data_IF_432341017895
#
_entry.id   IF_432341017895
#
_cell.length_a   1.000
_cell.length_b   1.000
_cell.length_c   1.000
_cell.angle_alpha   90.00
_cell.angle_beta   90.00
_cell.angle_gamma   90.00
#
_symmetry.space_group_name_H-M   'P 1'
#
loop_
_entity.id
_entity.type
_entity.pdbx_description
1 polymer ?
#
# COMPACT_ATOMS: atom_id res chain seq x y z
N UNK A 1 44.89 -11.44 30.99
CA UNK A 1 43.47 -10.28 31.91
C UNK A 1 43.29 -9.82 30.85
N UNK A 2 41.65 -10.07 30.11
CA UNK A 2 41.04 -9.40 28.99
C UNK A 2 40.59 -8.28 29.52
N UNK A 3 40.58 -7.37 28.72
CA UNK A 3 39.77 -6.28 28.37
C UNK A 3 39.81 -5.86 27.18
N UNK A 4 38.22 -6.21 26.76
CA UNK A 4 37.61 -5.89 25.20
C UNK A 4 36.94 -4.67 25.63
N UNK A 5 36.89 -3.65 25.31
CA UNK A 5 36.25 -2.82 24.79
C UNK A 5 35.54 -2.91 23.69
N UNK A 6 34.32 -3.26 23.88
CA UNK A 6 33.28 -2.81 23.09
C UNK A 6 33.10 -1.64 22.32
N UNK A 7 33.09 -1.76 21.22
CA UNK A 7 33.20 -0.39 20.21
C UNK A 7 31.65 -0.08 20.26
N UNK A 8 30.27 0.41 21.06
CA UNK A 8 29.36 0.57 20.64
C UNK A 8 29.20 1.48 19.26
N UNK A 9 28.63 0.59 18.28
CA UNK A 9 28.23 1.59 17.03
C UNK A 9 26.57 1.52 17.77
N UNK A 10 26.92 3.07 17.94
CA UNK A 10 25.59 3.93 18.27
C UNK A 10 25.05 3.95 16.63
N UNK A 11 24.29 3.45 16.03
CA UNK A 11 23.51 3.54 14.95
C UNK A 11 22.41 4.76 15.27
N UNK A 12 22.99 6.37 14.67
CA UNK A 12 22.63 7.65 14.96
C UNK A 12 20.92 7.26 13.69
N UNK A 13 20.26 6.87 14.04
CA UNK A 13 18.93 7.22 13.41
C UNK A 13 18.31 8.44 13.16
N UNK A 14 18.86 8.91 12.16
CA UNK A 14 17.85 10.55 11.92
C UNK A 14 16.29 10.20 12.16
N UNK A 15 15.76 10.84 13.00
CA UNK A 15 14.69 10.69 13.66
C UNK A 15 14.04 12.16 12.53
N UNK A 16 13.72 11.68 11.19
CA UNK A 16 12.70 12.86 10.40
C UNK A 16 11.60 11.86 9.88
N UNK A 17 10.66 11.29 10.16
CA UNK A 17 9.72 11.02 9.49
C UNK A 17 8.48 10.84 10.26
N UNK A 18 7.81 11.87 9.59
CA UNK A 18 6.11 11.99 10.51
C UNK A 18 5.45 10.60 11.41
N UNK A 19 4.83 11.11 12.09
CA UNK A 19 4.43 9.81 13.24
C UNK A 19 4.08 8.74 12.34
N UNK A 20 4.19 7.82 11.87
CA UNK A 20 3.88 6.51 11.70
C UNK A 20 3.17 6.14 12.60
N UNK A 21 1.49 5.81 12.64
CA UNK A 21 1.13 4.76 13.69
C UNK A 21 1.11 3.35 13.77
N UNK A 22 2.53 3.16 14.20
CA UNK A 22 2.84 1.65 14.53
C UNK A 22 2.51 1.64 15.80
N UNK A 23 2.84 0.49 16.47
CA UNK A 23 3.11 -0.16 17.64
C UNK A 23 3.62 0.58 18.73
N UNK A 24 5.23 1.14 17.90
CA UNK A 24 5.96 1.50 19.05
C UNK A 24 5.59 2.94 19.53
N UNK A 25 5.15 3.47 18.38
CA UNK A 25 4.15 5.13 19.02
C UNK A 25 3.13 4.97 19.95
N UNK A 26 2.36 4.16 19.78
CA UNK A 26 0.86 3.64 19.88
C UNK A 26 1.19 3.35 21.88
N UNK A 27 2.31 2.86 21.63
CA UNK A 27 2.62 2.50 22.83
C UNK A 27 3.54 3.45 23.87
N UNK A 28 4.04 4.12 23.14
CA UNK A 28 5.16 5.33 23.78
C UNK A 28 3.85 6.61 24.26
N UNK A 29 2.90 6.56 23.26
CA UNK A 29 1.58 7.68 24.01
C UNK A 29 0.88 7.05 24.98
N UNK A 30 0.94 5.40 24.96
CA UNK A 30 0.26 4.70 26.33
C UNK A 30 0.94 4.74 27.52
N UNK A 31 2.48 4.44 27.32
CA UNK A 31 3.54 4.79 28.18
C UNK A 31 3.34 5.86 29.20
N UNK A 32 3.39 6.91 28.16
CA UNK A 32 2.82 8.87 28.70
C UNK A 32 1.72 8.77 29.29
N UNK A 33 0.95 7.72 29.65
CA UNK A 33 -0.37 7.95 29.87
C UNK A 33 -1.25 8.92 29.05
N UNK A 34 -0.93 9.17 27.80
CA UNK A 34 -1.74 9.98 26.92
C UNK A 34 -2.88 8.87 25.86
N UNK A 35 -3.71 8.62 26.69
CA UNK A 35 -4.47 7.35 26.33
C UNK A 35 -5.44 8.18 24.68
N UNK A 36 -5.87 9.23 24.57
CA UNK A 36 -6.49 10.17 23.68
C UNK A 36 -5.51 9.83 22.28
N UNK A 37 -4.48 9.98 22.20
CA UNK A 37 -3.79 9.52 20.91
C UNK A 37 -3.43 7.97 20.83
N UNK A 38 -3.25 7.19 22.39
CA UNK A 38 -3.21 6.02 22.14
C UNK A 38 -3.96 4.61 21.66
N UNK A 39 -4.88 5.35 22.61
CA UNK A 39 -6.31 4.11 22.20
C UNK A 39 -6.77 3.54 21.04
N UNK A 40 -6.65 4.78 19.88
CA UNK A 40 -7.49 4.72 18.77
C UNK A 40 -5.95 4.13 17.59
N UNK A 41 -5.21 4.11 17.66
CA UNK A 41 -3.73 3.02 17.20
C UNK A 41 -3.95 1.65 18.02
N UNK A 42 -4.05 1.79 19.25
CA UNK A 42 -3.96 0.65 19.71
C UNK A 42 -5.38 -0.19 19.71
N UNK A 43 -6.52 0.13 19.09
CA UNK A 43 -7.54 -0.46 18.36
C UNK A 43 -7.50 -0.60 17.37
N UNK A 44 -6.94 0.06 16.33
CA UNK A 44 -6.76 -0.30 14.71
C UNK A 44 -5.78 -1.47 14.82
N UNK A 45 -4.68 -1.48 15.34
CA UNK A 45 -3.74 -2.56 15.58
C UNK A 45 -4.18 -3.83 16.11
N UNK A 46 -5.27 -4.13 17.61
CA UNK A 46 -6.01 -5.18 18.12
C UNK A 46 -6.79 -5.14 17.05
N UNK A 47 -7.28 -4.65 16.13
CA UNK A 47 -8.05 -5.57 14.86
C UNK A 47 -7.39 -5.63 13.93
N UNK A 48 -5.98 -5.59 13.80
CA UNK A 48 -5.35 -6.67 12.84
C UNK A 48 -4.66 -7.69 13.68
N UNK A 49 -5.13 -8.44 15.07
CA UNK A 49 -4.47 -8.87 15.44
C UNK A 49 -3.27 -8.69 16.18
N UNK A 50 -2.63 -7.51 16.56
CA UNK A 50 -1.54 -7.42 17.14
C UNK A 50 -1.34 -7.56 18.38
N UNK A 51 -1.18 -8.53 19.15
CA UNK A 51 -1.57 -9.22 20.55
C UNK A 51 -1.26 -8.54 21.74
N UNK A 52 -0.14 -8.06 21.83
CA UNK A 52 0.27 -6.72 22.46
C UNK A 52 -0.35 -5.74 22.63
N UNK A 53 -1.20 -4.71 21.88
CA UNK A 53 -1.95 -4.18 21.68
C UNK A 53 -3.39 -4.75 22.13
N UNK A 54 -3.99 -5.75 21.64
CA UNK A 54 -5.21 -6.48 22.19
C UNK A 54 -4.95 -6.47 23.97
N UNK A 55 -3.66 -7.38 24.73
CA UNK A 55 -3.57 -7.14 25.65
C UNK A 55 -4.12 -5.95 26.59
N UNK A 56 -2.91 -4.51 26.17
CA UNK A 56 -3.40 -2.86 26.43
C UNK A 56 -4.42 -2.71 26.47
N UNK A 57 -5.12 -2.83 25.18
CA UNK A 57 -6.73 -2.61 25.43
C UNK A 57 -7.25 -3.30 26.53
N UNK A 58 -7.11 -4.81 27.24
CA UNK A 58 -7.30 -5.17 27.64
C UNK A 58 -7.17 -4.72 29.41
N UNK A 59 -6.72 -3.97 29.42
CA UNK A 59 -5.76 -3.39 30.66
C UNK A 59 -6.49 -1.60 30.89
N UNK A 60 -7.11 -1.01 29.79
CA UNK A 60 -7.30 0.01 29.85
C UNK A 60 -8.82 -0.08 30.43
N UNK A 61 -9.55 -1.21 29.62
CA UNK A 61 -10.90 -1.31 30.16
C UNK A 61 -11.10 -1.99 31.36
N UNK A 62 -9.99 -2.60 31.86
CA UNK A 62 -10.22 -2.72 33.39
C UNK A 62 -9.64 -2.15 34.21
N UNK A 63 -8.93 -0.97 33.92
CA UNK A 63 -8.26 0.41 34.82
C UNK A 63 -9.01 1.97 34.20
N UNK A 64 -9.92 1.74 33.25
CA UNK A 64 -10.03 3.23 33.11
C UNK A 64 -9.15 3.68 32.54
N UNK A 65 -8.37 3.18 32.08
CA UNK A 65 -7.47 3.95 31.23
C UNK A 65 -7.77 5.00 29.86
N UNK A 66 -8.62 6.03 29.79
CA UNK A 66 -9.19 6.44 28.69
C UNK A 66 -10.01 5.84 28.34
N UNK A 67 -10.50 5.12 28.59
CA UNK A 67 -12.19 4.78 28.56
C UNK A 67 -12.87 4.27 29.14
N UNK A 68 -14.32 4.05 29.59
CA UNK A 68 -14.58 3.76 30.78
C UNK A 68 -14.58 2.04 31.03
N UNK A 69 -14.61 2.10 32.87
CA UNK A 69 -14.02 0.58 32.87
C UNK A 69 -15.14 -0.28 32.39
N UNK A 70 -14.54 -1.34 32.07
CA UNK A 70 -15.72 -2.54 31.40
C UNK A 70 -15.21 -3.73 31.51
N UNK A 71 -15.10 -4.31 32.55
CA UNK A 71 -14.16 -5.80 32.78
C UNK A 71 -14.82 -7.21 31.89
N UNK A 72 -16.36 -7.14 31.25
CA UNK A 72 -16.67 -8.03 29.83
C UNK A 72 -15.50 -7.51 29.19
N UNK A 73 -15.81 -6.43 28.44
CA UNK A 73 -14.53 -6.37 27.34
C UNK A 73 -13.21 -6.38 28.04
N UNK A 74 -12.51 -5.94 28.80
CA UNK A 74 -11.37 -6.15 29.08
C UNK A 74 -11.42 -7.57 29.26
N UNK A 75 -11.95 -8.67 29.57
CA UNK A 75 -11.67 -10.32 29.84
C UNK A 75 -12.05 -10.22 28.17
N UNK A 76 -12.89 -9.86 27.51
CA UNK A 76 -12.70 -10.34 25.72
C UNK A 76 -11.49 -10.17 25.25
N UNK A 77 -10.74 -9.23 24.93
CA UNK A 77 -9.50 -8.87 24.62
C UNK A 77 -8.39 -9.18 25.28
N UNK A 78 -8.43 -9.53 26.74
CA UNK A 78 -7.21 -10.46 27.38
C UNK A 78 -7.47 -12.01 26.29
N UNK A 79 -8.51 -12.50 26.24
CA UNK A 79 -8.92 -14.06 25.74
C UNK A 79 -8.37 -13.82 24.59
N UNK A 80 -8.84 -12.77 24.16
CA UNK A 80 -8.59 -12.70 22.49
C UNK A 80 -7.01 -12.42 22.19
N UNK A 81 -6.48 -12.15 23.01
CA UNK A 81 -4.59 -11.80 22.57
C UNK A 81 -4.40 -13.03 23.51
N UNK A 82 -4.76 -14.58 24.51
CA UNK A 82 -4.37 -15.11 24.14
C UNK A 82 -4.08 -16.03 23.12
N UNK A 83 -5.44 -16.00 22.49
CA UNK A 83 -5.35 -16.83 21.13
C UNK A 83 -3.92 -16.82 20.16
N UNK A 84 -3.51 -16.01 20.22
CA UNK A 84 -1.97 -15.48 19.63
C UNK A 84 -0.94 -15.54 20.32
N UNK A 85 -1.30 -16.31 22.02
CA UNK A 85 0.21 -16.33 22.47
C UNK A 85 0.80 -15.02 23.53
N UNK A 86 -0.27 -13.93 23.59
CA UNK A 86 0.98 -12.86 23.70
C UNK A 86 1.38 -13.38 25.28
N UNK A 87 2.51 -12.83 25.54
CA UNK A 87 2.86 -13.25 26.81
C UNK A 87 2.07 -12.26 27.90
N UNK A 88 1.98 -12.68 29.22
CA UNK A 88 1.01 -12.15 30.31
C UNK A 88 -0.73 -12.57 29.91
N UNK A 89 -1.25 -12.81 28.88
CA UNK A 89 -2.19 -12.64 28.52
C UNK A 89 -3.41 -13.79 29.15
N UNK A 90 -2.44 -14.89 29.22
CA UNK A 90 -3.11 -15.98 30.34
C UNK A 90 -3.50 -15.88 31.84
N UNK A 91 -2.50 -15.12 32.17
CA UNK A 91 -2.51 -14.29 33.79
C UNK A 91 -3.71 -13.21 33.52
N UNK A 92 -3.58 -12.42 32.96
CA UNK A 92 -4.65 -11.67 32.44
C UNK A 92 -6.06 -11.85 32.47
N UNK A 93 -6.13 -12.89 31.85
CA UNK A 93 -7.37 -13.95 31.40
C UNK A 93 -7.51 -13.97 32.43
N UNK A 94 -7.18 -14.70 33.43
CA UNK A 94 -7.65 -15.77 34.75
C UNK A 94 -7.88 -14.74 36.11
N UNK A 95 -7.02 -13.76 36.31
CA UNK A 95 -7.22 -12.31 36.39
C UNK A 95 -8.76 -11.86 36.53
N UNK A 96 -8.91 -11.42 35.33
CA UNK A 96 -10.01 -11.04 34.90
C UNK A 96 -11.29 -11.85 34.91
N UNK A 97 -11.46 -12.90 34.94
CA UNK A 97 -12.44 -14.00 34.88
C UNK A 97 -13.01 -14.33 36.03
N UNK A 98 -12.31 -13.67 37.55
CA UNK A 98 -12.88 -13.77 38.62
C UNK A 98 -13.12 -12.28 39.11
N UNK A 99 -12.94 -11.62 38.09
CA UNK A 99 -13.58 -9.69 38.49
C UNK A 99 -15.17 -9.66 37.91
N UNK A 100 -15.30 -10.56 37.02
CA UNK A 100 -16.12 -10.67 35.93
C UNK A 100 -17.81 -10.80 37.03
N UNK A 101 -18.47 -9.66 36.01
CA UNK A 101 -20.08 -9.42 37.43
C UNK A 101 -20.56 -10.57 36.83
N UNK A 102 -20.82 -11.63 35.39
CA UNK A 102 -21.10 -12.20 34.92
C UNK A 102 -20.46 -13.43 34.06
N UNK A 103 -19.82 -14.46 34.24
CA UNK A 103 -19.69 -15.60 33.37
C UNK A 103 -20.32 -15.43 31.99
N UNK A 104 -21.27 -15.45 31.87
CA UNK A 104 -22.55 -15.85 30.76
C UNK A 104 -22.20 -14.19 29.74
N UNK A 105 -22.29 -13.17 30.53
CA UNK A 105 -22.32 -11.78 29.92
C UNK A 105 -20.65 -11.71 29.46
N UNK A 106 -19.76 -12.06 30.25
CA UNK A 106 -18.09 -11.89 29.62
C UNK A 106 -17.86 -12.99 28.46
N UNK A 107 -18.38 -13.85 28.33
CA UNK A 107 -18.17 -15.23 27.59
C UNK A 107 -19.07 -14.42 26.19
N UNK A 108 -20.38 -13.86 25.89
CA UNK A 108 -20.63 -12.80 25.00
C UNK A 108 -20.15 -12.20 24.54
N UNK A 109 -19.19 -11.58 25.50
CA UNK A 109 -18.61 -10.02 24.85
C UNK A 109 -16.77 -10.50 24.84
N UNK A 110 -16.71 -11.63 24.71
CA UNK A 110 -15.62 -12.36 24.52
C UNK A 110 -15.65 -12.88 22.64
N UNK A 111 -17.50 -13.59 22.50
CA UNK A 111 -17.54 -14.39 21.16
C UNK A 111 -18.26 -12.69 20.23
N UNK A 112 -17.51 -11.63 20.28
CA UNK A 112 -18.78 -10.46 19.75
C UNK A 112 -17.36 -9.71 19.32
N UNK A 113 -15.95 -10.37 20.25
CA UNK A 113 -14.85 -9.66 19.74
C UNK A 113 -13.89 -10.45 18.78
N UNK A 114 -14.05 -11.34 19.45
CA UNK A 114 -13.29 -13.17 18.69
C UNK A 114 -13.72 -13.38 17.30
N UNK A 115 -15.48 -13.24 16.94
CA UNK A 115 -15.72 -13.11 15.39
C UNK A 115 -15.54 -12.19 14.51
N UNK A 116 -14.68 -11.08 15.43
CA UNK A 116 -14.25 -10.42 14.23
C UNK A 116 -12.52 -10.17 14.12
N UNK A 117 -12.03 -10.22 15.38
CA UNK A 117 -10.45 -9.88 15.47
C UNK A 117 -9.89 -11.28 16.80
N UNK A 118 -10.73 -12.32 16.62
CA UNK A 118 -10.39 -14.34 17.02
C UNK A 118 -9.54 -14.10 16.22
N UNK A 119 -8.19 -15.33 16.07
CA UNK A 119 -7.24 -15.87 15.35
C UNK A 119 -7.67 -16.28 14.03
N UNK A 120 -9.02 -17.31 14.46
CA UNK A 120 -9.60 -17.90 13.50
C UNK A 120 -10.22 -16.89 12.54
N UNK A 121 -11.31 -15.93 13.00
CA UNK A 121 -11.75 -14.59 12.35
C UNK A 121 -10.88 -14.13 11.12
N UNK A 122 -9.38 -13.58 11.87
CA UNK A 122 -9.08 -13.01 10.87
C UNK A 122 -7.77 -13.61 10.02
N UNK A 123 -7.99 -15.25 10.39
CA UNK A 123 -7.53 -16.25 9.63
C UNK A 123 -8.17 -16.68 8.34
N UNK A 124 -9.85 -16.24 8.52
CA UNK A 124 -10.70 -16.10 7.48
C UNK A 124 -11.55 -15.09 6.54
N UNK A 125 -10.87 -13.85 7.17
CA UNK A 125 -11.28 -12.46 6.47
C UNK A 125 -10.42 -11.65 6.38
N UNK A 126 -8.79 -11.60 6.46
CA UNK A 126 -7.73 -10.45 6.64
C UNK A 126 -6.50 -11.68 6.12
N UNK A 127 -6.01 -12.36 6.96
CA UNK A 127 -4.62 -12.93 6.43
C UNK A 127 -4.83 -13.58 5.34
N UNK A 128 -3.76 -12.92 4.61
CA UNK A 128 -3.33 -14.35 3.31
C UNK A 128 -3.43 -15.85 3.68
N UNK A 129 -4.03 -16.13 2.84
CA UNK A 129 -3.89 -17.61 2.50
C UNK A 129 -2.72 -17.96 1.45
N UNK A 130 -1.68 -18.46 2.24
CA UNK A 130 -0.29 -18.64 1.39
C UNK A 130 0.03 -19.90 0.82
N UNK A 131 -0.02 -19.93 -0.65
CA UNK A 131 0.37 -21.28 -1.23
C UNK A 131 1.54 -21.58 -1.05
N UNK A 132 1.69 -23.09 -0.95
CA UNK A 132 2.78 -23.70 -0.12
C UNK A 132 3.91 -23.38 -1.72
N UNK A 133 3.36 -23.38 -2.83
CA UNK A 133 4.33 -23.26 -4.35
C UNK A 133 4.23 -21.68 -4.55
N UNK A 134 5.35 -21.37 -4.45
CA UNK A 134 5.47 -20.10 -5.02
C UNK A 134 5.51 -20.10 -6.38
N UNK A 135 4.72 -19.05 -7.19
CA UNK A 135 4.88 -18.88 -8.33
C UNK A 135 5.40 -17.47 -8.47
N UNK A 136 6.60 -17.38 -9.21
CA UNK A 136 7.05 -15.81 -9.18
C UNK A 136 6.78 -15.30 -10.41
N UNK A 137 5.74 -14.50 -9.79
CA UNK A 137 5.08 -13.36 -10.81
C UNK A 137 5.97 -13.12 -12.08
N UNK A 138 5.11 -13.30 -13.12
CA UNK A 138 6.06 -13.08 -14.45
C UNK A 138 6.77 -11.40 -14.56
N UNK A 139 7.62 -11.57 -14.70
CA UNK A 139 8.34 -10.09 -14.24
C UNK A 139 8.57 -9.75 -15.95
N UNK A 140 8.18 -8.82 -16.10
CA UNK A 140 8.60 -8.10 -17.64
C UNK A 140 9.81 -7.88 -17.98
N UNK A 141 10.26 -8.16 -18.86
CA UNK A 141 11.44 -7.47 -19.02
C UNK A 141 11.46 -6.47 -19.99
N UNK A 142 12.53 -5.59 -19.26
CA UNK A 142 13.06 -4.46 -19.96
C UNK A 142 13.70 -4.20 -21.30
N UNK A 143 12.81 -3.41 -22.44
CA UNK A 143 12.71 -3.04 -23.68
C UNK A 143 14.66 -2.25 -24.08
N UNK A 144 14.51 -1.20 -23.00
CA UNK A 144 16.08 -0.82 -22.73
C UNK A 144 15.98 -0.79 -21.14
N UNK A 145 17.31 -1.55 -20.72
CA UNK A 145 17.78 -1.51 -19.71
C UNK A 145 19.45 -1.01 -18.99
N UNK A 146 19.89 0.47 -19.44
CA UNK A 146 20.89 1.27 -18.85
C UNK A 146 21.13 0.54 -17.61
N UNK A 147 22.66 0.21 -17.51
CA UNK A 147 23.12 0.15 -16.29
C UNK A 147 23.52 1.31 -15.79
N UNK A 148 23.64 1.15 -14.34
CA UNK A 148 23.72 2.01 -13.43
C UNK A 148 25.42 2.41 -13.17
N UNK A 149 25.61 3.45 -13.58
CA UNK A 149 27.52 4.56 -13.36
C UNK A 149 28.19 3.90 -12.40
N UNK A 150 28.66 2.61 -11.83
CA UNK A 150 29.47 2.61 -10.75
C UNK A 150 31.02 3.32 -10.56
N UNK A 151 31.30 4.02 -11.83
CA UNK A 151 32.92 3.84 -11.81
C UNK A 151 33.48 5.02 -10.67
N UNK A 152 32.50 5.65 -9.90
CA UNK A 152 33.08 6.55 -8.79
C UNK A 152 33.10 5.27 -7.31
N UNK A 153 32.79 4.01 -7.59
CA UNK A 153 32.27 2.91 -6.62
C UNK A 153 32.64 1.77 -6.49
N UNK A 154 33.98 1.82 -7.78
CA UNK A 154 34.62 0.68 -8.02
C UNK A 154 35.41 -0.32 -7.07
N UNK A 155 34.85 -1.38 -6.42
CA UNK A 155 35.23 -2.42 -5.67
C UNK A 155 34.69 -2.72 -4.17
N UNK A 156 33.82 -1.57 -4.52
CA UNK A 156 32.49 -1.34 -3.29
C UNK A 156 31.91 -3.08 -3.43
N UNK A 157 30.90 -3.05 -2.25
CA UNK A 157 30.51 -4.41 -2.31
C UNK A 157 29.10 -4.03 -1.93
N UNK A 158 27.55 -3.35 -2.80
CA UNK A 158 26.81 -2.81 -2.67
C UNK A 158 25.58 -3.35 -3.05
N UNK A 159 24.56 -3.58 -2.64
CA UNK A 159 22.79 -3.81 -3.25
C UNK A 159 21.97 -2.35 -2.53
N UNK A 160 20.50 -2.80 -3.54
CA UNK A 160 19.92 -1.58 -3.52
C UNK A 160 18.43 -2.55 -3.81
N UNK A 161 17.65 -2.96 -2.79
CA UNK A 161 16.41 -2.54 -3.61
C UNK A 161 15.57 -1.99 -4.03
N UNK A 162 15.24 -1.35 -4.96
CA UNK A 162 14.20 -0.50 -5.93
C UNK A 162 13.29 -1.07 -6.32
N UNK A 163 11.63 0.33 -6.01
CA UNK A 163 10.76 0.02 -5.79
C UNK A 163 9.96 0.61 -7.09
N UNK A 164 9.76 0.34 -7.98
CA UNK A 164 8.68 2.06 -9.23
C UNK A 164 7.95 1.22 -9.71
N UNK A 165 7.40 2.04 -10.18
CA UNK A 165 6.11 1.76 -11.14
C UNK A 165 6.29 1.47 -12.31
N UNK A 166 5.41 0.89 -13.60
CA UNK A 166 5.64 1.29 -15.06
C UNK A 166 4.35 1.85 -15.62
N UNK A 167 4.22 2.82 -16.28
CA UNK A 167 2.87 3.62 -16.75
C UNK A 167 3.14 2.97 -18.43
N UNK A 168 1.88 3.31 -18.74
CA UNK A 168 0.63 2.69 -19.56
C UNK A 168 1.82 3.10 -20.81
N UNK A 169 2.76 4.07 -20.96
CA UNK A 169 4.01 4.10 -21.89
C UNK A 169 4.88 3.31 -21.73
N UNK A 170 4.91 2.43 -21.28
CA UNK A 170 6.05 1.77 -20.47
C UNK A 170 7.53 2.53 -20.44
N UNK A 171 7.15 4.04 -19.28
CA UNK A 171 8.26 4.43 -18.58
C UNK A 171 7.86 4.44 -17.01
N UNK A 172 9.48 3.80 -16.79
CA UNK A 172 9.66 4.02 -15.14
C UNK A 172 9.05 5.23 -14.57
N UNK A 173 8.39 5.37 -13.54
CA UNK A 173 8.33 6.71 -12.81
C UNK A 173 8.22 6.41 -11.21
N UNK A 174 7.70 7.23 -9.99
CA UNK A 174 7.52 6.69 -8.92
C UNK A 174 9.18 5.81 -8.00
N UNK A 175 9.44 5.82 -8.72
CA UNK A 175 11.22 5.17 -8.28
C UNK A 175 11.81 5.66 -6.63
N UNK A 176 11.83 4.48 -6.48
CA UNK A 176 12.71 4.52 -4.31
C UNK A 176 13.30 3.61 -4.55
N UNK A 177 14.54 3.50 -3.78
CA UNK A 177 14.97 2.72 -3.14
C UNK A 177 14.97 2.58 -1.69
N UNK A 178 13.92 1.11 -1.78
CA UNK A 178 13.61 0.51 -0.67
C UNK A 178 14.10 0.00 0.82
N UNK A 179 15.80 -0.12 0.47
CA UNK A 179 16.37 -0.49 1.16
C UNK A 179 17.92 -0.65 0.63
N UNK A 180 19.23 -0.25 0.73
CA UNK A 180 20.30 -0.28 0.51
C UNK A 180 21.28 -0.59 1.56
N UNK A 181 22.65 -1.25 0.91
CA UNK A 181 23.70 -1.76 1.82
C UNK A 181 24.92 -1.57 0.80
N UNK A 182 26.09 -0.99 1.72
CA UNK A 182 25.78 -0.35 2.80
C UNK A 182 24.66 1.17 1.99
N UNK A 183 23.91 1.40 3.15
CA UNK A 183 23.06 2.37 3.00
C UNK A 183 23.09 3.98 2.13
N UNK A 184 22.62 4.16 1.61
CA UNK A 184 22.78 5.38 0.70
C UNK A 184 24.09 5.23 -0.91
N UNK A 185 24.36 3.97 -0.30
CA UNK A 185 25.96 4.28 -1.09
C UNK A 185 26.14 3.78 -2.28
N UNK A 186 24.75 3.87 -3.35
CA UNK A 186 24.74 3.41 -4.67
C UNK A 186 22.88 3.97 -5.24
N UNK A 187 22.63 4.75 -3.96
CA UNK A 187 21.38 4.82 -4.46
C UNK A 187 21.05 5.95 -5.06
N UNK A 188 21.79 6.65 -5.89
CA UNK A 188 21.92 7.71 -6.66
C UNK A 188 21.70 7.21 -7.84
N UNK A 189 22.86 6.66 -8.31
CA UNK A 189 23.60 5.75 -9.48
C UNK A 189 22.36 4.74 -9.62
N UNK A 190 21.43 4.37 -8.55
CA UNK A 190 20.54 2.76 -9.52
C UNK A 190 19.36 3.50 -10.25
N UNK A 191 19.11 5.01 -9.32
CA UNK A 191 17.49 5.77 -9.46
C UNK A 191 18.10 6.12 -11.10
N UNK A 192 19.21 7.00 -10.74
CA UNK A 192 19.38 7.20 -12.33
C UNK A 192 19.70 6.80 -13.61
N UNK A 193 19.77 5.08 -13.25
CA UNK A 193 19.32 3.93 -14.10
C UNK A 193 18.66 3.87 -14.25
N UNK A 194 17.50 3.69 -13.39
CA UNK A 194 15.89 2.75 -13.56
C UNK A 194 15.02 3.77 -14.12
N UNK A 195 15.48 5.11 -13.49
CA UNK A 195 13.83 5.89 -14.53
C UNK A 195 14.67 6.30 -15.87
N UNK A 196 15.55 5.46 -16.44
CA UNK A 196 15.89 5.82 -18.06
C UNK A 196 15.03 4.03 -18.34
N UNK A 197 14.43 3.01 -17.74
CA UNK A 197 14.44 1.71 -18.10
C UNK A 197 12.83 1.92 -18.90
N UNK A 198 12.79 1.33 -20.00
CA UNK A 198 11.41 0.96 -20.59
C UNK A 198 11.35 0.11 -20.80
N UNK A 199 9.86 -0.53 -21.06
CA UNK A 199 9.09 -2.06 -20.61
C UNK A 199 8.29 -1.66 -22.00
N UNK A 200 7.74 -3.03 -22.50
CA UNK A 200 6.39 -3.24 -23.62
C UNK A 200 5.19 -3.58 -21.84
N UNK A 201 4.42 -2.59 -21.68
CA UNK A 201 3.03 -2.70 -21.03
C UNK A 201 2.26 -4.49 -21.09
N UNK A 202 1.93 -4.99 -20.57
CA UNK A 202 0.87 -5.88 -21.04
C UNK A 202 -0.33 -5.10 -21.61
N UNK A 203 -1.37 -5.74 -22.28
CA UNK A 203 -2.54 -5.20 -22.72
C UNK A 203 -3.77 -5.85 -21.88
N UNK A 204 -4.53 -5.21 -21.81
CA UNK A 204 -6.10 -5.82 -21.55
C UNK A 204 -6.79 -6.32 -22.96
N UNK A 205 -8.36 -6.91 -22.60
CA UNK A 205 -8.60 -7.69 -23.73
C UNK A 205 -9.17 -6.72 -24.97
N UNK A 206 -9.01 -5.50 -24.82
CA UNK A 206 -9.34 -4.43 -25.65
C UNK A 206 -8.25 -4.00 -26.47
N UNK A 207 -6.89 -4.50 -25.89
CA UNK A 207 -5.87 -3.39 -26.29
C UNK A 207 -5.33 -2.13 -25.36
N UNK A 208 -5.67 -1.85 -24.51
CA UNK A 208 -4.99 -0.38 -23.68
C UNK A 208 -3.94 -1.12 -23.09
N UNK A 209 -3.11 -0.41 -22.60
CA UNK A 209 -1.59 -0.71 -22.31
C UNK A 209 -2.14 -0.66 -20.38
N UNK A 210 -1.84 -1.51 -19.55
CA UNK A 210 -1.78 -2.07 -18.19
C UNK A 210 -0.92 -1.06 -17.63
N UNK A 211 -0.91 -0.36 -16.80
CA UNK A 211 0.04 0.25 -15.60
C UNK A 211 0.26 -0.78 -14.61
N UNK A 212 1.99 -0.93 -14.83
CA UNK A 212 2.26 -2.15 -13.30
C UNK A 212 2.45 -1.20 -12.26
N UNK A 213 2.46 -1.44 -11.05
CA UNK A 213 2.77 -0.38 -10.07
C UNK A 213 3.56 -1.58 -9.58
N UNK A 214 4.50 -0.55 -8.37
CA UNK A 214 4.96 -1.78 -7.21
C UNK A 214 5.87 -2.39 -7.65
N UNK A 215 6.72 -2.38 -9.02
CA UNK A 215 7.51 -3.26 -9.24
C UNK A 215 8.89 -3.27 -8.22
N UNK A 216 9.32 -4.35 -8.13
CA UNK A 216 11.05 -4.22 -7.47
C UNK A 216 12.13 -5.06 -8.02
N UNK A 217 13.19 -4.40 -7.86
CA UNK A 217 14.37 -5.00 -8.52
C UNK A 217 15.48 -4.54 -7.78
N UNK A 218 16.58 -5.92 -7.78
CA UNK A 218 17.55 -5.38 -6.91
C UNK A 218 18.79 -5.25 -7.78
N UNK A 219 19.55 -4.16 -7.47
CA UNK A 219 20.88 -3.77 -7.87
C UNK A 219 21.75 -4.43 -7.61
N UNK A 220 22.81 -4.92 -8.03
CA UNK A 220 24.23 -4.96 -6.85
C UNK A 220 25.50 -4.68 -7.89
N UNK A 221 26.33 -4.36 -7.20
CA UNK A 221 27.85 -3.91 -7.88
C UNK A 221 28.55 -5.31 -8.04
N UNK A 222 29.43 -6.02 -7.29
CA UNK A 222 30.25 -7.20 -7.17
C UNK A 222 29.41 -8.00 -6.39
N UNK A 223 29.90 -9.42 -7.13
CA UNK A 223 29.55 -10.15 -5.92
C UNK A 223 29.66 -10.30 -4.79
N UNK A 224 29.09 -10.51 -3.93
CA UNK A 224 29.54 -10.64 -2.17
C UNK A 224 30.33 -11.97 -2.13
N UNK A 225 30.46 -12.90 -3.09
CA UNK A 225 31.05 -14.38 -2.70
C UNK A 225 32.59 -13.68 -3.02
N UNK A 226 32.93 -12.92 -3.37
CA UNK A 226 34.29 -12.28 -4.19
C UNK A 226 34.84 -11.38 -3.54
N UNK A 227 34.38 -11.04 -2.37
CA UNK A 227 34.33 -9.94 -1.47
C UNK A 227 35.67 -10.41 -0.32
N UNK A 228 36.01 -9.37 0.22
CA UNK A 228 37.23 -9.95 1.23
C UNK A 228 36.43 -10.48 2.02
N UNK A 229 36.66 -10.68 3.50
CA UNK A 229 36.52 -11.90 4.45
C UNK A 229 35.57 -10.22 5.44
N UNK A 230 36.56 -9.45 5.49
CA UNK A 230 36.04 -8.16 6.64
C UNK A 230 34.34 -8.05 5.50
N UNK A 231 34.15 -7.40 4.59
CA UNK A 231 32.52 -7.09 3.62
C UNK A 231 31.65 -7.72 3.89
N UNK A 232 32.30 -9.36 3.84
CA UNK A 232 31.58 -10.21 3.90
C UNK A 232 30.78 -10.64 5.58
N UNK A 233 31.30 -10.50 6.23
CA UNK A 233 31.48 -10.24 7.55
C UNK A 233 30.46 -9.10 8.09
N UNK A 234 30.88 -7.89 7.61
CA UNK A 234 30.06 -6.58 7.86
C UNK A 234 28.73 -6.50 7.07
N UNK A 235 28.54 -6.99 6.05
CA UNK A 235 27.31 -7.20 5.35
C UNK A 235 25.94 -7.97 5.92
N UNK A 236 26.98 -9.60 6.51
CA UNK A 236 25.82 -10.01 7.24
C UNK A 236 25.80 -10.12 9.10
N UNK A 237 26.34 -8.80 9.13
CA UNK A 237 26.12 -8.31 10.88
C UNK A 237 25.06 -7.52 10.37
N UNK A 238 25.26 -6.95 9.41
CA UNK A 238 23.71 -5.75 9.39
C UNK A 238 22.42 -6.77 8.58
N UNK A 239 22.78 -7.84 8.07
CA UNK A 239 21.52 -8.36 7.95
C UNK A 239 20.88 -9.29 9.57
N UNK A 240 21.80 -9.71 10.20
CA UNK A 240 21.74 -10.03 11.31
C UNK A 240 21.56 -9.07 12.60
N UNK A 241 20.99 -7.57 12.44
CA UNK A 241 20.78 -6.76 12.94
C UNK A 241 19.65 -6.44 12.73
N UNK A 242 19.40 -6.21 11.54
CA UNK A 242 17.91 -5.60 10.83
C UNK A 242 17.10 -7.36 11.50
N UNK A 243 17.48 -8.57 11.42
CA UNK A 243 16.53 -9.75 11.96
C UNK A 243 16.24 -9.10 13.07
N UNK A 244 17.49 -9.21 13.92
CA UNK A 244 17.35 -9.26 15.37
C UNK A 244 16.33 -7.90 15.69
N UNK A 245 16.29 -6.72 15.10
CA UNK A 245 15.33 -5.87 15.06
C UNK A 245 13.14 -6.30 14.73
N UNK A 246 13.86 -6.93 13.77
CA UNK A 246 12.54 -7.49 13.20
C UNK A 246 12.17 -8.21 14.21
N UNK A 247 13.01 -9.70 14.60
CA UNK A 247 12.35 -10.24 15.78
C UNK A 247 11.73 -9.73 17.08
N UNK A 248 12.71 -8.26 17.41
CA UNK A 248 12.11 -7.44 18.80
C UNK A 248 10.94 -6.92 18.17
N UNK A 249 10.47 -6.96 17.27
CA UNK A 249 9.04 -6.26 16.90
C UNK A 249 8.62 -5.04 15.83
N UNK A 250 9.67 -4.74 15.96
CA UNK A 250 9.69 -3.08 15.25
C UNK A 250 9.23 -3.58 14.13
N UNK A 251 7.91 -2.73 13.49
CA UNK A 251 7.47 -2.82 12.22
C UNK A 251 8.02 -2.23 11.16
N UNK A 252 8.74 -1.66 11.07
CA UNK A 252 9.85 -0.77 10.09
C UNK A 252 10.85 -1.94 9.63
N UNK A 253 11.18 -2.82 10.48
CA UNK A 253 12.80 -3.86 10.79
C UNK A 253 12.42 -4.61 10.11
N UNK A 254 10.66 -5.32 10.47
CA UNK A 254 10.10 -6.94 9.90
C UNK A 254 10.14 -6.40 8.42
N UNK A 255 8.76 -4.82 8.13
CA UNK A 255 9.40 -5.11 6.55
C UNK A 255 10.63 -5.10 5.76
N UNK A 256 11.67 -4.42 5.97
CA UNK A 256 13.01 -4.69 5.73
C UNK A 256 13.29 -5.85 5.58
N UNK A 257 13.52 -6.51 7.03
CA UNK A 257 13.88 -8.15 6.10
C UNK A 257 12.85 -9.08 5.61
N UNK A 258 11.67 -8.46 5.28
CA UNK A 258 10.42 -8.86 4.21
C UNK A 258 11.56 -8.80 2.67
N UNK A 259 11.97 -7.80 3.03
CA UNK A 259 12.25 -7.03 1.38
C UNK A 259 13.75 -7.80 0.90
N UNK A 260 14.76 -8.02 2.20
CA UNK A 260 15.40 -9.05 2.30
C UNK A 260 15.55 -10.30 1.74
N UNK A 261 14.78 -10.80 2.47
CA UNK A 261 14.00 -12.18 1.84
C UNK A 261 13.74 -12.76 0.51
N UNK A 262 12.94 -11.40 -0.45
CA UNK A 262 12.10 -11.26 -1.47
C UNK A 262 13.34 -11.02 -2.57
N UNK A 263 14.64 -9.97 -1.94
CA UNK A 263 15.91 -10.22 -2.66
C UNK A 263 16.71 -11.60 -2.65
N UNK A 264 16.12 -12.54 -1.99
CA UNK A 264 16.95 -13.49 -2.17
C UNK A 264 18.57 -13.56 -1.47
N UNK A 265 18.75 -12.49 -0.27
CA UNK A 265 19.46 -12.06 -0.05
C UNK A 265 19.63 -13.26 1.37
N UNK A 266 18.71 -13.44 1.67
CA UNK A 266 18.63 -14.58 2.91
C UNK A 266 17.98 -15.89 1.91
N UNK A 267 17.90 -17.43 2.60
CA UNK A 267 16.86 -18.34 2.59
C UNK A 267 16.49 -19.01 3.47
N UNK A 268 15.67 -19.53 2.84
CA UNK A 268 14.79 -20.39 3.89
C UNK A 268 13.74 -19.55 4.69
N UNK A 269 13.26 -18.13 4.36
CA UNK A 269 12.44 -17.39 4.92
C UNK A 269 11.31 -17.67 4.24
N UNK A 270 9.67 -17.06 4.65
CA UNK A 270 8.94 -16.83 3.78
C UNK A 270 8.42 -15.71 3.71
N UNK A 271 8.79 -14.52 2.33
CA UNK A 271 8.28 -13.39 2.16
C UNK A 271 6.84 -12.66 3.25
N UNK A 272 6.22 -13.26 2.80
CA UNK A 272 4.56 -12.78 2.79
C UNK A 272 4.59 -12.95 4.85
N UNK A 273 5.12 -13.63 5.46
CA UNK A 273 5.46 -13.92 6.79
C UNK A 273 5.65 -13.45 7.56
N UNK A 274 6.86 -12.43 7.07
CA UNK A 274 7.56 -11.02 7.29
C UNK A 274 6.48 -10.00 6.82
N UNK A 275 5.91 -9.60 6.04
CA UNK A 275 5.10 -8.69 5.53
C UNK A 275 3.83 -8.39 6.18
N UNK A 276 3.30 -9.88 6.70
CA UNK A 276 2.05 -10.32 7.37
C UNK A 276 2.42 -9.25 8.96
N UNK A 277 3.53 -9.94 9.59
CA UNK A 277 4.08 -9.37 10.67
C UNK A 277 4.56 -7.53 10.72
N UNK A 278 4.74 -7.21 9.73
CA UNK A 278 5.14 -5.96 9.59
C UNK A 278 3.91 -4.93 9.59
N UNK A 279 2.93 -5.33 8.97
CA UNK A 279 1.61 -5.29 8.33
C UNK A 279 0.21 -5.10 9.60
N UNK A 280 0.55 -6.24 10.57
CA UNK A 280 -0.19 -6.21 12.09
C UNK A 280 0.47 -5.32 12.67
N UNK A 281 1.61 -5.05 12.50
CA UNK A 281 1.97 -3.57 13.63
C UNK A 281 1.95 -2.47 13.43
N UNK A 282 1.27 -2.48 12.17
CA UNK A 282 1.00 -0.70 11.91
C UNK A 282 2.12 -0.37 10.61
N UNK A 283 2.76 -1.10 9.69
CA UNK A 283 3.74 -0.91 8.16
C UNK A 283 2.83 -1.21 7.40
N UNK A 284 2.23 0.51 7.04
CA UNK A 284 1.68 0.29 5.79
C UNK A 284 2.28 0.21 4.44
N UNK A 285 3.41 0.43 4.01
CA UNK A 285 3.98 -0.35 2.85
C UNK A 285 4.02 -1.74 2.65
N UNK A 286 4.39 -2.42 4.17
CA UNK A 286 4.06 -3.89 4.09
C UNK A 286 2.00 -4.11 4.50
N UNK A 287 1.08 -3.65 4.85
CA UNK A 287 -0.40 -3.77 4.24
C UNK A 287 -0.52 -3.67 3.03
N UNK A 288 -0.04 -2.67 2.18
CA UNK A 288 -0.06 -2.55 0.65
C UNK A 288 0.19 -3.78 0.03
N UNK A 289 1.76 -4.08 0.52
CA UNK A 289 2.12 -5.72 -0.12
C UNK A 289 1.20 -6.79 -0.02
N UNK A 290 0.40 -6.95 1.60
CA UNK A 290 -0.20 -7.79 1.66
C UNK A 290 -1.29 -7.90 0.72
N UNK A 291 -1.87 -6.49 0.71
CA UNK A 291 -3.46 -6.07 -0.76
C UNK A 291 -2.60 -6.62 -1.97
N UNK A 292 -1.83 -6.19 -2.22
CA UNK A 292 -1.11 -6.85 -3.32
C UNK A 292 -1.32 -8.00 -3.65
N UNK A 293 -0.57 -9.05 -2.86
CA UNK A 293 -0.97 -10.58 -2.85
C UNK A 293 -2.23 -11.14 -3.17
N UNK A 294 -3.51 -10.07 -2.43
CA UNK A 294 -4.47 -10.65 -2.36
C UNK A 294 -5.30 -10.49 -3.72
N UNK A 295 -5.06 -9.04 -4.04
CA UNK A 295 -5.58 -8.99 -5.56
C UNK A 295 -4.99 -9.25 -6.13
N UNK A 296 -3.56 -9.97 -6.61
CA UNK A 296 -2.81 -10.44 -7.17
C UNK A 296 -2.41 -11.86 -7.46
N UNK A 297 -2.62 -12.44 -6.10
CA UNK A 297 -2.43 -14.17 -6.42
C UNK A 297 -1.15 -14.55 -6.41
N UNK A 298 -0.46 -13.42 -6.58
CA UNK A 298 1.11 -14.04 -6.83
C UNK A 298 1.80 -14.62 -5.52
N UNK A 299 1.65 -14.74 -4.68
CA UNK A 299 2.10 -15.60 -3.51
C UNK A 299 1.29 -16.10 -2.61
N UNK A 300 -0.40 -15.94 -2.67
CA UNK A 300 -1.87 -16.30 -2.06
C UNK A 300 -2.70 -16.10 -2.61
N UNK A 301 -4.11 -16.42 -2.59
CA UNK A 301 -5.10 -16.88 -2.85
C UNK A 301 -5.66 -15.36 -3.09
N UNK A 302 -6.15 -15.43 -4.02
CA UNK A 302 -6.95 -14.27 -4.18
C UNK A 302 -8.14 -13.93 -3.53
N UNK A 303 -8.24 -13.17 -3.01
CA UNK A 303 -9.67 -12.42 -2.19
C UNK A 303 -9.85 -10.98 -1.98
N UNK A 304 -10.79 -10.54 -2.96
CA UNK A 304 -10.83 -8.78 -3.44
C UNK A 304 -11.82 -8.61 -2.03
N UNK A 305 -12.24 -8.82 -1.14
CA UNK A 305 -12.73 -8.98 0.31
C UNK A 305 -11.65 -8.81 0.95
N UNK A 306 -10.61 -9.56 1.08
CA UNK A 306 -9.33 -9.15 1.86
C UNK A 306 -8.37 -7.85 1.08
N UNK A 307 -8.74 -7.74 0.33
CA UNK A 307 -7.89 -7.01 -0.44
C UNK A 307 -8.08 -5.24 -0.14
N UNK A 308 -9.51 -4.84 0.02
CA UNK A 308 -10.11 -3.96 0.23
C UNK A 308 -9.62 -3.60 1.76
N UNK A 309 -10.15 -5.02 2.72
CA UNK A 309 -9.45 -4.45 3.92
C UNK A 309 -8.32 -4.17 4.01
N UNK A 310 -7.37 -4.51 4.25
CA UNK A 310 -6.00 -4.10 3.45
C UNK A 310 -5.30 -2.89 3.07
N UNK A 311 -6.09 -2.55 1.97
CA UNK A 311 -6.11 -1.20 1.52
C UNK A 311 -6.68 -0.80 2.06
N UNK A 312 -7.94 -0.63 2.74
CA UNK A 312 -8.16 0.54 3.40
C UNK A 312 -6.95 0.64 5.08
N UNK A 313 -6.48 -0.04 5.66
CA UNK A 313 -6.15 0.30 6.44
C UNK A 313 -4.18 1.49 5.40
N UNK A 314 -4.28 0.51 4.24
CA UNK A 314 -2.80 1.04 3.71
C UNK A 314 -3.15 2.74 3.53
N UNK A 315 -4.32 2.88 3.05
CA UNK A 315 -4.50 4.12 2.60
C UNK A 315 -4.63 4.89 3.39
N UNK A 316 -4.60 4.46 5.05
CA UNK A 316 -5.48 5.74 5.76
C UNK A 316 -4.60 6.58 6.12
N UNK A 317 -4.96 8.05 6.68
CA UNK A 317 -4.25 8.98 6.17
C UNK A 317 -3.71 9.54 5.14
N UNK A 318 -3.92 8.84 4.57
CA UNK A 318 -3.77 9.35 2.62
C UNK A 318 -2.20 8.94 2.39
N UNK A 319 -1.41 8.39 3.40
CA UNK A 319 -0.51 8.37 3.30
C UNK A 319 0.55 7.65 2.13
N UNK A 320 -0.59 6.58 1.96
CA UNK A 320 -0.49 5.51 0.40
C UNK A 320 -1.28 5.85 -1.17
N UNK A 321 -0.76 6.88 -1.97
CA UNK A 321 -2.31 7.23 -2.93
C UNK A 321 -2.06 6.06 -3.40
N UNK A 322 -1.42 5.16 -3.76
CA UNK A 322 -1.60 4.34 -4.76
C UNK A 322 -2.44 2.85 -3.84
N UNK A 323 -2.35 3.01 -2.62
CA UNK A 323 -3.26 2.11 -1.71
C UNK A 323 -4.83 2.83 -1.82
N UNK A 324 -4.62 4.44 -2.07
CA UNK A 324 -6.18 4.71 -2.34
C UNK A 324 -6.57 4.70 -3.71
N UNK A 325 -5.75 4.83 -4.81
CA UNK A 325 -6.27 4.50 -5.59
C UNK A 325 -6.51 3.02 -6.29
N UNK A 326 -5.90 1.68 -5.71
CA UNK A 326 -6.39 0.76 -5.98
C UNK A 326 -7.81 0.22 -4.98
N UNK A 327 -7.80 1.20 -3.85
CA UNK A 327 -9.20 1.09 -3.61
C UNK A 327 -10.45 1.03 -3.63
N UNK A 328 -9.80 2.68 -4.45
CA UNK A 328 -11.17 3.01 -5.11
C UNK A 328 -11.56 2.36 -6.43
N UNK A 329 -10.60 1.44 -7.32
CA UNK A 329 -10.66 0.74 -8.59
C UNK A 329 -11.37 -0.40 -7.80
N UNK A 330 -11.03 -1.19 -6.54
CA UNK A 330 -12.72 -2.05 -5.79
C UNK A 330 -13.77 -1.57 -5.51
N UNK A 331 -13.86 -0.44 -5.47
CA UNK A 331 -15.13 0.21 -4.73
C UNK A 331 -15.51 0.55 -6.38
N UNK A 332 -15.07 0.90 -6.83
CA UNK A 332 -16.33 1.13 -8.27
C UNK A 332 -16.50 -0.25 -9.31
N UNK A 333 -16.19 -1.48 -9.12
CA UNK A 333 -16.16 -2.20 -9.74
C UNK A 333 -17.83 -2.80 -9.29
N UNK A 334 -18.23 -2.49 -9.96
CA UNK A 334 -19.66 -3.13 -10.15
C UNK A 334 -20.19 -4.66 -9.64
N UNK A 335 -19.26 -5.33 -9.64
CA UNK A 335 -19.28 -7.14 -9.71
C UNK A 335 -18.98 -6.81 -8.30
N UNK A 336 -18.46 -5.94 -7.22
CA UNK A 336 -18.04 -6.37 -5.95
C UNK A 336 -19.18 -6.05 -5.02
N UNK A 337 -19.09 -6.92 -3.94
CA UNK A 337 -20.11 -6.54 -3.04
C UNK A 337 -20.21 -5.30 -2.37
N UNK A 338 -19.02 -4.86 -2.33
CA UNK A 338 -18.64 -3.39 -1.49
C UNK A 338 -18.78 -2.15 -2.26
N UNK A 339 -19.11 -2.46 -3.90
CA UNK A 339 -19.50 -1.50 -4.80
C UNK A 339 -20.01 -0.45 -4.60
N UNK A 340 -19.53 0.92 -4.07
CA UNK A 340 -19.61 2.39 -3.53
C UNK A 340 -18.89 3.60 -4.45
N UNK A 341 -19.41 3.87 -5.43
CA UNK A 341 -18.60 5.00 -5.79
C UNK A 341 -18.66 5.98 -5.26
N UNK A 342 -19.45 6.42 -4.24
CA UNK A 342 -19.33 8.12 -3.94
C UNK A 342 -18.12 7.32 -2.69
N UNK A 343 -17.76 6.20 -2.00
CA UNK A 343 -16.44 6.22 -1.22
C UNK A 343 -15.32 5.87 -2.27
N UNK A 344 -15.66 5.86 -3.44
CA UNK A 344 -14.27 5.60 -4.62
C UNK A 344 -13.91 6.88 -4.30
N UNK A 345 -14.85 7.80 -4.77
CA UNK A 345 -14.75 8.74 -5.27
C UNK A 345 -13.77 9.66 -3.81
N UNK A 346 -14.05 9.71 -2.57
CA UNK A 346 -13.65 10.16 -1.52
C UNK A 346 -11.52 9.74 -1.61
N UNK A 347 -11.76 8.53 -1.64
CA UNK A 347 -10.52 7.98 -1.95
C UNK A 347 -9.20 8.03 -3.25
N UNK A 348 -10.33 8.53 -4.49
CA UNK A 348 -9.97 9.25 -5.81
C UNK A 348 -9.14 10.33 -5.44
N UNK A 349 -9.50 10.93 -4.82
CA UNK A 349 -9.76 12.92 -4.30
C UNK A 349 -8.31 12.71 -3.35
N UNK A 350 -8.72 11.83 -2.46
CA UNK A 350 -7.00 11.93 -1.42
C UNK A 350 -5.84 11.42 -2.11
N UNK A 351 -5.74 10.07 -3.26
CA UNK A 351 -4.78 10.11 -4.02
C UNK A 351 -4.47 11.35 -5.15
N UNK A 352 -5.43 11.73 -5.39
CA UNK A 352 -5.27 12.93 -6.64
C UNK A 352 -4.79 14.29 -5.47
N UNK A 353 -5.27 14.77 -4.76
CA UNK A 353 -4.71 15.68 -3.90
C UNK A 353 -3.52 15.71 -3.27
N UNK A 354 -2.30 14.10 -3.64
CA UNK A 354 -0.90 13.75 -3.91
C UNK A 354 -0.43 13.80 -4.86
N UNK A 355 -1.08 14.61 -6.03
CA UNK A 355 -0.86 14.40 -7.45
C UNK A 355 -0.43 13.14 -7.98
N UNK A 356 -1.16 11.96 -7.48
CA UNK A 356 -0.65 11.23 -8.28
C UNK A 356 -1.81 10.62 -9.51
N UNK A 357 -1.02 11.10 -10.32
CA UNK A 357 -1.85 10.62 -11.76
C UNK A 357 -2.90 9.71 -12.01
N UNK A 358 -3.02 8.69 -11.83
CA UNK A 358 -3.52 7.64 -12.39
C UNK A 358 -5.21 7.96 -11.34
N UNK A 359 -5.07 8.27 -10.35
CA UNK A 359 -6.14 8.92 -9.63
C UNK A 359 -6.84 10.21 -10.32
N UNK A 360 -6.30 11.27 -10.96
CA UNK A 360 -6.40 12.44 -10.70
C UNK A 360 -7.00 11.93 -12.67
N UNK A 361 -6.78 10.95 -12.94
CA UNK A 361 -7.67 10.58 -14.42
C UNK A 361 -8.35 10.16 -14.27
N UNK A 362 -8.51 9.05 -13.49
CA UNK A 362 -10.07 8.20 -12.86
C UNK A 362 -10.74 8.94 -12.52
N UNK A 363 -10.55 9.70 -11.60
CA UNK A 363 -11.19 11.00 -10.72
C UNK A 363 -11.91 11.83 -11.50
N UNK A 364 -11.61 12.17 -12.54
CA UNK A 364 -11.70 13.81 -13.22
C UNK A 364 -13.17 13.06 -14.41
N UNK A 365 -12.61 11.43 -14.63
CA UNK A 365 -13.71 10.61 -15.75
C UNK A 365 -15.06 10.68 -14.83
N UNK A 366 -14.65 9.68 -13.51
CA UNK A 366 -15.38 9.32 -12.69
C UNK A 366 -16.91 11.18 -12.36
N UNK A 367 -16.01 12.08 -12.39
CA UNK A 367 -16.63 13.21 -11.96
C UNK A 367 -17.20 13.59 -13.67
N UNK A 368 -16.93 13.46 -14.63
CA UNK A 368 -17.72 13.80 -15.74
C UNK A 368 -18.53 12.86 -16.33
N UNK A 369 -18.38 11.62 -16.15
CA UNK A 369 -19.29 10.54 -16.64
C UNK A 369 -20.24 9.83 -15.30
N UNK A 370 -20.36 9.83 -14.31
CA UNK A 370 -21.01 9.47 -13.38
C UNK A 370 -22.94 9.40 -13.49
N UNK A 371 -23.47 8.95 -13.85
CA UNK A 371 -25.09 8.63 -13.52
C UNK A 371 -25.51 9.19 -11.93
N UNK A 372 -24.61 9.02 -10.97
CA UNK A 372 -24.80 9.40 -9.67
C UNK A 372 -24.77 11.08 -9.80
N UNK A 373 -25.48 11.77 -9.73
CA UNK A 373 -25.82 13.14 -9.71
C UNK A 373 -24.91 13.91 -8.68
N UNK A 374 -24.84 13.13 -7.63
CA UNK A 374 -24.01 13.67 -6.16
C UNK A 374 -22.41 13.87 -6.44
N UNK A 375 -22.13 12.93 -7.55
CA UNK A 375 -20.68 12.38 -7.63
C UNK A 375 -20.43 13.62 -8.80
N UNK A 376 -21.49 13.69 -9.94
CA UNK A 376 -21.56 14.53 -11.76
C UNK A 376 -21.12 15.66 -11.06
N UNK A 377 -19.92 16.31 -11.53
CA UNK A 377 -19.45 17.57 -11.92
C UNK A 377 -18.80 17.84 -12.91
N UNK A 378 -19.05 18.38 -14.11
CA UNK A 378 -18.40 19.30 -15.96
C UNK A 378 -17.43 19.76 -14.74
N UNK A 379 -17.68 21.15 -14.35
CA UNK A 379 -16.78 21.68 -13.94
C UNK A 379 -15.68 20.96 -13.14
N UNK A 380 -15.96 20.43 -11.79
CA UNK A 380 -14.81 19.97 -10.95
C UNK A 380 -13.79 19.00 -12.11
N UNK A 381 -14.54 18.45 -12.72
CA UNK A 381 -14.15 17.17 -13.84
C UNK A 381 -12.90 18.14 -14.88
N UNK A 382 -13.05 18.91 -15.39
CA UNK A 382 -12.25 19.91 -16.16
C UNK A 382 -10.73 20.07 -15.57
N UNK A 383 -11.49 21.04 -14.37
CA UNK A 383 -9.96 21.77 -13.33
C UNK A 383 -9.46 20.58 -12.95
N UNK A 384 -9.80 19.08 -12.61
CA UNK A 384 -8.95 18.18 -12.39
C UNK A 384 -8.14 17.53 -12.92
N UNK A 385 -8.71 17.60 -14.30
CA UNK A 385 -8.32 17.00 -15.67
C UNK A 385 -7.12 18.18 -16.46
N UNK A 386 -7.40 19.30 -16.34
CA UNK A 386 -6.37 20.14 -16.78
C UNK A 386 -5.06 20.22 -15.75
N UNK A 387 -5.33 19.80 -14.41
CA UNK A 387 -4.22 19.91 -13.58
C UNK A 387 -3.47 18.52 -13.92
N UNK A 388 -4.32 17.07 -14.33
CA UNK A 388 -3.81 15.82 -14.81
C UNK A 388 -2.60 16.18 -16.05
N UNK A 389 -2.95 17.08 -17.14
CA UNK A 389 -2.54 17.76 -18.44
C UNK A 389 -1.27 18.25 -17.95
N UNK A 390 -0.90 19.27 -16.85
CA UNK A 390 0.21 19.57 -16.51
C UNK A 390 1.30 18.09 -16.28
N UNK A 391 1.09 17.27 -15.96
CA UNK A 391 1.92 15.95 -15.81
C UNK A 391 1.90 14.88 -17.34
N UNK A 392 0.98 14.84 -17.74
CA UNK A 392 0.71 14.29 -18.94
C UNK A 392 -0.23 15.16 -20.19
N UNK A 393 0.64 16.22 -20.87
CA UNK A 393 0.31 16.87 -21.52
C UNK A 393 -0.79 16.33 -23.02
N UNK A 394 -0.81 15.46 -23.32
CA UNK A 394 -1.59 15.20 -24.34
C UNK A 394 -2.35 13.75 -23.94
N UNK A 395 -2.67 13.56 -22.45
CA UNK A 395 -3.31 11.99 -22.05
C UNK A 395 -4.71 12.29 -22.54
N UNK A 396 -5.00 11.52 -23.88
CA UNK A 396 -6.32 11.02 -24.30
C UNK A 396 -7.69 10.88 -23.09
N UNK A 397 -7.45 10.26 -22.17
CA UNK A 397 -8.65 10.17 -20.96
C UNK A 397 -8.65 11.69 -20.50
N UNK A 398 -7.80 12.13 -20.13
CA UNK A 398 -8.01 13.23 -19.75
C UNK A 398 -8.76 14.77 -20.91
N UNK A 399 -8.08 14.67 -21.66
CA UNK A 399 -8.77 15.05 -23.09
C UNK A 399 -10.38 14.80 -23.27
N UNK A 400 -10.56 13.57 -23.42
CA UNK A 400 -11.88 12.89 -23.58
C UNK A 400 -12.83 13.30 -22.49
N UNK A 401 -12.07 13.70 -21.42
CA UNK A 401 -12.69 13.73 -19.81
C UNK A 401 -13.39 15.18 -20.36
N UNK A 402 -12.23 16.00 -20.62
CA UNK A 402 -12.64 17.59 -20.72
C UNK A 402 -13.26 17.52 -22.02
N UNK A 403 -13.34 17.38 -22.57
CA UNK A 403 -14.50 16.90 -23.99
C UNK A 403 -15.97 16.90 -23.56
N UNK A 404 -16.58 15.66 -23.01
CA UNK A 404 -17.60 15.59 -22.60
C UNK A 404 -18.02 16.28 -21.72
N UNK A 405 -17.33 17.05 -20.68
CA UNK A 405 -17.71 18.30 -20.01
C UNK A 405 -17.84 19.01 -20.46
N UNK A 406 -16.97 19.67 -21.15
CA UNK A 406 -17.58 20.63 -22.11
C UNK A 406 -18.90 20.95 -22.76
N UNK A 407 -19.18 19.44 -23.43
CA UNK A 407 -20.68 19.77 -23.91
C UNK A 407 -21.53 18.89 -23.28
N UNK A 408 -21.70 18.59 -21.75
CA UNK A 408 -22.41 18.65 -20.77
C UNK A 408 -23.02 20.42 -20.24
N UNK A 409 -21.78 21.44 -20.47
CA UNK A 409 -21.72 22.97 -20.37
C UNK A 409 -22.34 23.39 -21.30
N UNK A 410 -22.84 22.81 -22.54
CA UNK A 410 -22.90 23.40 -23.91
C UNK A 410 -22.28 23.90 -24.73
N UNK A 411 -20.64 23.42 -24.57
CA UNK A 411 -20.02 23.75 -25.36
C UNK A 411 -19.69 23.03 -26.04
N UNK A 412 -20.67 22.67 -27.46
CA UNK A 412 -20.52 21.36 -28.37
C UNK A 412 -19.04 21.66 -29.32
N UNK A 413 -18.71 22.52 -29.77
CA UNK A 413 -17.55 22.55 -30.67
C UNK A 413 -16.38 22.52 -29.92
N UNK A 414 -16.11 22.89 -28.61
CA UNK A 414 -14.62 22.92 -28.04
C UNK A 414 -14.82 21.49 -27.50
N UNK A 415 -16.14 20.94 -26.96
CA UNK A 415 -15.84 19.54 -26.62
C UNK A 415 -15.48 18.60 -27.86
N UNK A 416 -16.25 18.32 -29.14
CA UNK A 416 -15.86 17.49 -29.83
C UNK A 416 -14.21 18.04 -30.07
N UNK A 417 -13.93 19.46 -30.32
CA UNK A 417 -12.22 19.45 -31.02
C UNK A 417 -11.26 18.87 -29.37
N UNK A 418 -11.85 19.23 -28.30
CA UNK A 418 -11.46 17.76 -27.64
C UNK A 418 -11.04 15.94 -27.80
N UNK A 419 -12.06 15.88 -28.33
CA UNK A 419 -12.61 14.45 -28.29
C UNK A 419 -12.07 14.19 -29.73
N UNK A 420 -11.48 15.14 -30.78
CA UNK A 420 -10.69 14.62 -31.62
C UNK A 420 -9.40 14.60 -30.96
N UNK A 421 -8.87 15.69 -30.18
CA UNK A 421 -7.09 15.82 -29.73
C UNK A 421 -7.03 14.28 -28.94
N UNK A 422 -7.97 13.92 -28.85
CA UNK A 422 -7.79 12.40 -28.17
C UNK A 422 -7.62 11.38 -28.56
N UNK A 423 -8.21 11.47 -29.68
CA UNK A 423 -8.05 10.39 -30.54
C UNK A 423 -6.72 10.29 -31.32
N UNK A 424 -6.23 11.34 -32.10
CA UNK A 424 -5.38 11.54 -32.12
C UNK A 424 -3.65 11.84 -31.49
N UNK A 425 -4.31 11.98 -29.90
CA UNK A 425 -3.05 12.05 -29.29
C UNK A 425 -2.83 10.46 -28.65
N UNK A 426 -3.59 9.14 -29.26
CA UNK A 426 -3.70 8.09 -28.86
C UNK A 426 -3.66 7.52 -29.42
N UNK A 427 -3.50 7.80 -30.76
CA UNK A 427 -2.87 7.53 -32.23
C UNK A 427 -1.43 7.58 -32.34
N UNK A 428 -0.83 8.66 -31.51
CA UNK A 428 0.50 9.17 -31.46
C UNK A 428 0.99 8.35 -31.04
N UNK A 429 0.22 7.76 -29.36
CA UNK A 429 0.68 6.85 -28.62
C UNK A 429 0.97 5.10 -28.78
N UNK A 430 0.12 4.72 -29.98
CA UNK A 430 -0.39 3.44 -30.24
C UNK A 430 -1.03 2.95 -29.43
N UNK A 431 -2.04 3.96 -28.61
CA UNK A 431 -3.44 3.02 -28.01
C UNK A 431 -4.64 2.59 -28.94
N UNK A 432 -4.94 2.21 -28.47
CA UNK A 432 -7.22 1.88 -28.92
C UNK A 432 -7.73 3.28 -28.97
N UNK A 433 -8.32 3.51 -30.39
CA UNK A 433 -8.88 4.92 -30.73
C UNK A 433 -10.46 4.20 -30.52
N UNK A 434 -11.07 3.19 -30.63
CA UNK A 434 -12.39 3.03 -30.43
C UNK A 434 -12.90 3.80 -29.59
N UNK A 435 -12.41 3.87 -28.63
CA UNK A 435 -13.56 4.03 -27.44
C UNK A 435 -13.68 5.74 -27.46
N UNK A 436 -12.59 5.91 -28.10
CA UNK A 436 -12.32 7.79 -27.81
C UNK A 436 -13.15 8.02 -29.33
N UNK A 437 -13.07 7.42 -30.62
CA UNK A 437 -14.39 7.42 -31.43
C UNK A 437 -15.58 7.26 -31.69
N UNK A 438 -15.98 6.36 -30.76
CA UNK A 438 -17.30 6.25 -30.02
C UNK A 438 -17.77 7.22 -29.34
N UNK A 439 -16.82 7.70 -28.61
CA UNK A 439 -17.65 9.01 -27.65
C UNK A 439 -17.67 10.07 -28.60
N UNK A 440 -17.09 10.45 -29.41
CA UNK A 440 -16.83 11.59 -30.93
C UNK A 440 -18.37 11.14 -30.90
N UNK A 441 -18.65 9.97 -31.62
CA UNK A 441 -19.78 9.87 -32.73
C UNK A 441 -20.95 10.11 -31.38
N UNK A 442 -21.45 9.50 -30.19
CA UNK A 442 -22.37 9.41 -29.68
C UNK A 442 -22.37 10.98 -28.57
N UNK A 443 -21.92 11.86 -29.01
CA UNK A 443 -21.91 13.43 -28.67
C UNK A 443 -21.78 14.29 -29.42
N UNK A 444 -21.47 14.30 -30.45
CA UNK A 444 -22.12 14.90 -31.45
C UNK A 444 -23.26 14.59 -32.04
N UNK A 445 -23.93 13.97 -31.79
CA UNK A 445 -25.23 13.62 -31.97
C UNK A 445 -26.31 14.38 -31.19
N UNK A 446 -25.92 14.96 -30.16
CA UNK A 446 -26.92 15.92 -29.55
C UNK A 446 -27.38 17.02 -29.86
N UNK A 447 -27.15 17.57 -30.98
CA UNK A 447 -27.32 18.41 -31.28
C UNK A 447 -28.96 18.72 -32.25
N UNK A 448 -29.45 17.81 -31.86
CA UNK A 448 -31.13 17.52 -32.90
C UNK A 448 -31.89 17.10 -31.66
N UNK A 449 -32.14 17.01 -30.53
CA UNK A 449 -33.15 16.78 -29.72
C UNK A 449 -33.71 17.57 -28.56
N UNK A 450 -32.70 18.85 -29.01
CA UNK A 450 -33.27 20.27 -27.85
C UNK A 450 -34.35 21.27 -28.53
N UNK A 451 -34.21 21.32 -29.93
CA UNK A 451 -35.16 22.08 -30.76
C UNK A 451 -36.70 21.18 -30.76
N UNK A 452 -37.56 21.37 -29.87
CA UNK A 452 -39.10 21.77 -30.35
C UNK A 452 -39.66 20.40 -30.57
N UNK A 453 -41.66 20.39 -30.18
CA UNK A 453 -42.21 21.74 -29.96
C UNK A 453 -42.20 22.57 -28.66
#
# INVERSE_FOLDING_TARGET
MFLKRCCCFLLAIGLSAGAQADFAAAFKHYQNEDYQQALPQLTNLARLGHPHAQLLLAESYQYGKGVDVDINQAYAWALTAREFQQPGAAEKYIELRNLLPSRRIGKQAYVEVSQNYGALALKGNLYPIVHNLYQRPQQIKPLRQPKPDYEQRNGTVAWAVVMFDINENGQVENSKVALSYPPAVIDEEVIAAINKWTYEPPRNAYGDAIRLDHQTHVFSTKKLSSAKRKVQLEHQTYIDAVKQAADAGFAEYQYKYGLIVQAGLVKGEKVLDWYLKAAINGNQLAQFNIAQCVLNGSQCDKDGNKAINWLTFAAKDGNNPQASYLLAQQLLDSDNIQFDPERAAQYLAQAAEQNYGPAIVEYASLLAMSDNPKLRSAEKAIQLAETGLKQDSDNPKLLSTIGIALIEQGMQQRGEAMLQQAIEAAEDRNWATDNYRELLTEYAGQLQTSEQP
#
